data_IF_970730702299
#
_entry.id   IF_970730702299
#
_cell.length_a   1.000
_cell.length_b   1.000
_cell.length_c   1.000
_cell.angle_alpha   90.00
_cell.angle_beta   90.00
_cell.angle_gamma   90.00
#
_symmetry.space_group_name_H-M   'P 1'
#
loop_
_entity.id
_entity.type
_entity.pdbx_description
1 polymer ?
#
# COMPACT_ATOMS: atom_id res chain seq x y z
N UNK A 1 2.98 43.74 -42.57
CA UNK A 1 1.96 43.98 -41.32
C UNK A 1 1.76 42.22 -41.54
N UNK A 2 2.53 41.68 -40.64
CA UNK A 2 3.36 40.29 -41.18
C UNK A 2 2.57 39.40 -40.29
N UNK A 3 2.34 38.07 -40.50
CA UNK A 3 1.70 36.78 -40.51
C UNK A 3 2.73 36.48 -38.97
N UNK A 4 3.57 36.93 -39.23
CA UNK A 4 4.56 36.22 -38.35
C UNK A 4 4.64 36.90 -36.55
N UNK A 5 3.89 37.98 -36.45
CA UNK A 5 3.43 38.43 -35.09
C UNK A 5 2.17 37.76 -34.45
N UNK A 6 1.51 37.00 -35.41
CA UNK A 6 0.20 36.56 -34.39
C UNK A 6 0.94 34.89 -34.00
N UNK A 7 2.11 34.01 -34.73
CA UNK A 7 2.45 33.16 -34.43
C UNK A 7 3.24 33.18 -32.97
N UNK A 8 3.90 34.63 -32.57
CA UNK A 8 4.66 34.80 -31.38
C UNK A 8 3.88 34.88 -29.78
N UNK A 9 2.38 35.49 -30.50
CA UNK A 9 1.27 35.18 -29.68
C UNK A 9 0.50 33.67 -29.20
N UNK A 10 0.62 33.25 -29.74
CA UNK A 10 -0.05 31.37 -29.37
C UNK A 10 0.75 30.78 -28.88
N UNK A 11 2.26 30.70 -28.76
CA UNK A 11 2.83 30.17 -28.30
C UNK A 11 3.37 30.44 -26.55
N UNK A 12 2.64 31.44 -25.88
CA UNK A 12 2.71 32.16 -24.57
C UNK A 12 2.03 31.36 -23.67
N UNK A 13 1.14 30.82 -24.51
CA UNK A 13 -0.41 30.42 -23.60
C UNK A 13 -0.66 29.31 -23.05
N UNK A 14 0.24 28.36 -23.56
CA UNK A 14 0.65 26.29 -22.97
C UNK A 14 2.04 26.90 -22.39
N UNK A 15 2.22 27.24 -21.51
CA UNK A 15 3.46 27.02 -20.53
C UNK A 15 2.32 26.70 -19.29
N UNK A 16 2.68 25.45 -19.64
CA UNK A 16 2.26 23.66 -18.94
C UNK A 16 2.00 24.02 -17.26
N UNK A 17 0.81 24.83 -16.93
CA UNK A 17 0.83 24.50 -15.77
C UNK A 17 0.90 22.80 -14.98
N UNK A 18 1.68 22.47 -15.18
CA UNK A 18 2.19 21.02 -14.59
C UNK A 18 1.70 21.17 -12.77
N UNK A 19 0.83 20.21 -12.87
CA UNK A 19 0.70 20.07 -11.28
C UNK A 19 1.06 19.31 -10.86
N UNK A 20 1.35 20.09 -9.39
CA UNK A 20 3.00 19.52 -8.61
C UNK A 20 2.41 17.47 -8.49
N UNK A 21 3.11 16.98 -8.61
CA UNK A 21 3.39 15.51 -8.14
C UNK A 21 2.73 15.08 -7.14
N UNK A 22 1.60 15.29 -6.54
CA UNK A 22 0.79 14.80 -5.38
C UNK A 22 0.50 13.95 -5.19
N UNK A 23 0.71 12.67 -6.53
CA UNK A 23 0.83 11.36 -5.79
C UNK A 23 1.71 10.45 -4.74
N UNK A 24 3.07 11.33 -5.11
CA UNK A 24 4.28 10.82 -4.40
C UNK A 24 4.02 10.75 -3.45
N UNK A 25 3.45 12.07 -2.59
CA UNK A 25 3.96 12.40 -1.13
C UNK A 25 2.59 11.91 -0.54
N UNK A 26 1.37 11.49 -1.18
CA UNK A 26 0.04 10.84 -0.58
C UNK A 26 0.46 9.31 -0.55
N UNK A 27 1.17 8.91 -1.44
CA UNK A 27 1.53 7.15 -0.87
C UNK A 27 2.63 7.56 0.08
N UNK A 28 3.71 8.39 0.89
CA UNK A 28 4.33 8.22 1.67
C UNK A 28 3.26 8.65 3.38
N UNK A 29 2.55 9.24 2.69
CA UNK A 29 1.14 9.68 4.23
C UNK A 29 0.54 8.19 4.34
N UNK A 30 0.09 7.45 3.58
CA UNK A 30 -0.25 6.24 4.10
C UNK A 30 0.32 5.10 4.70
N UNK A 31 1.75 5.01 4.63
CA UNK A 31 2.89 4.68 5.51
C UNK A 31 2.55 4.28 6.83
N UNK A 32 1.95 5.53 7.71
CA UNK A 32 1.99 5.75 9.29
C UNK A 32 0.93 5.21 9.16
N UNK A 33 -0.16 5.34 8.72
CA UNK A 33 -1.55 4.83 8.81
C UNK A 33 -1.76 3.18 8.80
N UNK A 34 -1.30 2.35 8.17
CA UNK A 34 -0.60 0.94 7.94
C UNK A 34 0.15 0.50 9.14
N UNK A 35 1.08 1.12 9.46
CA UNK A 35 2.09 1.09 10.45
C UNK A 35 1.47 1.04 11.68
N UNK A 36 0.39 2.22 11.92
CA UNK A 36 -0.91 2.03 13.25
C UNK A 36 -1.72 0.47 13.13
N UNK A 37 -2.14 0.29 11.72
CA UNK A 37 -2.93 -0.69 11.58
C UNK A 37 -2.15 -1.92 11.85
N UNK A 38 -0.73 -2.23 11.77
CA UNK A 38 0.17 -3.37 12.30
C UNK A 38 0.16 -3.26 13.43
N UNK A 39 0.26 -2.41 14.20
CA UNK A 39 0.45 -2.18 15.54
C UNK A 39 -0.68 -2.30 16.53
N UNK A 40 -1.87 -2.03 16.36
CA UNK A 40 -3.15 -2.58 16.86
C UNK A 40 -3.58 -3.66 16.63
N UNK A 41 -3.52 -4.46 15.68
CA UNK A 41 -3.62 -5.55 15.73
C UNK A 41 -2.46 -6.51 16.67
N UNK A 42 -1.33 -6.22 16.90
CA UNK A 42 -0.86 -7.08 17.80
C UNK A 42 -0.86 -6.86 18.80
N UNK A 43 -1.99 -5.97 19.58
CA UNK A 43 -1.99 -5.60 20.84
C UNK A 43 -3.87 -5.96 20.74
N UNK A 44 -4.72 -6.61 20.05
CA UNK A 44 -5.97 -7.11 20.76
C UNK A 44 -7.02 -6.27 21.04
N UNK A 45 -6.68 -4.69 21.33
CA UNK A 45 -7.31 -4.14 21.30
C UNK A 45 -8.57 -3.27 20.39
N UNK A 46 -9.63 -3.94 19.69
CA UNK A 46 -10.12 -3.24 18.96
C UNK A 46 -10.08 -1.85 19.57
N UNK A 47 -10.77 -1.14 20.69
CA UNK A 47 -10.16 -0.16 20.94
C UNK A 47 -8.90 0.59 21.08
N UNK A 48 -7.74 0.02 20.69
CA UNK A 48 -6.54 0.66 20.25
C UNK A 48 -6.35 1.00 18.80
N UNK A 49 -7.06 0.02 18.39
CA UNK A 49 -7.26 -0.24 16.75
C UNK A 49 -7.84 1.07 16.31
N UNK A 50 -9.06 1.34 16.93
CA UNK A 50 -10.01 2.36 16.48
C UNK A 50 -9.50 4.27 17.10
N UNK A 51 -8.83 3.63 17.81
CA UNK A 51 -8.59 4.87 18.84
C UNK A 51 -7.26 5.08 17.92
N UNK A 52 -6.09 4.10 17.80
CA UNK A 52 -4.95 4.93 16.83
C UNK A 52 -4.80 5.51 15.53
N UNK A 53 -6.01 3.94 14.87
CA UNK A 53 -6.28 4.87 13.43
C UNK A 53 -6.95 5.95 13.60
N UNK A 54 -7.74 6.15 14.14
CA UNK A 54 -9.01 7.52 14.05
C UNK A 54 -7.49 8.55 14.62
N UNK A 55 -6.92 8.38 15.38
CA UNK A 55 -5.67 9.43 15.90
C UNK A 55 -4.24 10.15 15.02
N UNK A 56 -3.98 8.89 14.39
CA UNK A 56 -3.25 8.84 13.33
C UNK A 56 -4.07 9.26 11.72
N UNK A 57 -5.01 9.00 11.31
CA UNK A 57 -5.72 9.06 9.94
C UNK A 57 -5.90 10.79 9.98
N UNK A 58 -6.64 11.44 11.23
CA UNK A 58 -6.77 12.61 11.22
C UNK A 58 -5.69 13.68 11.48
N UNK A 59 -4.35 13.79 11.47
CA UNK A 59 -3.82 14.37 11.67
C UNK A 59 -3.26 14.60 10.46
N UNK A 60 -3.04 13.49 9.74
CA UNK A 60 -2.61 12.82 8.48
C UNK A 60 -3.20 13.54 7.38
N UNK A 61 -4.80 13.35 7.75
CA UNK A 61 -5.43 13.69 6.54
C UNK A 61 -5.93 15.67 6.66
N UNK A 62 -5.90 15.72 7.57
CA UNK A 62 -5.94 17.40 7.64
C UNK A 62 -4.21 17.99 7.72
N UNK A 63 -3.42 17.38 7.39
CA UNK A 63 -1.70 17.29 7.14
C UNK A 63 -1.75 17.43 5.40
N UNK A 64 -2.45 16.70 5.19
CA UNK A 64 -2.61 16.36 3.19
C UNK A 64 -3.80 17.61 2.68
N UNK A 65 -4.33 17.73 3.87
CA UNK A 65 -5.44 19.12 3.65
C UNK A 65 -4.83 20.44 3.22
N UNK A 66 -4.16 20.76 4.18
CA UNK A 66 -3.32 21.75 4.39
C UNK A 66 -2.54 22.19 3.40
N UNK A 67 -1.69 20.74 2.97
CA UNK A 67 -0.40 21.03 2.11
C UNK A 67 -1.31 21.24 0.30
N UNK A 68 -2.61 20.64 0.17
CA UNK A 68 -3.60 20.51 -0.72
C UNK A 68 -3.51 22.27 -1.28
N UNK A 69 -4.70 22.59 -0.31
CA UNK A 69 -5.41 24.04 -0.38
C UNK A 69 -4.16 25.14 -0.09
N UNK A 70 -2.89 24.55 0.11
CA UNK A 70 -1.85 25.85 0.23
C UNK A 70 -1.39 25.80 -1.26
N UNK A 71 -1.22 24.43 -1.59
CA UNK A 71 -0.66 24.34 -3.33
C UNK A 71 -2.18 25.21 -4.34
N UNK A 72 -3.38 24.94 -3.77
CA UNK A 72 -3.90 25.87 -5.08
C UNK A 72 -4.38 26.80 -4.58
N UNK A 73 -3.76 27.71 -3.53
CA UNK A 73 -3.68 29.08 -3.36
C UNK A 73 -2.55 29.90 -4.18
N UNK A 74 -1.20 29.12 -4.04
CA UNK A 74 -0.66 29.60 -4.38
C UNK A 74 0.03 29.76 -6.06
N UNK A 75 -0.77 28.31 -6.66
CA UNK A 75 -0.39 27.72 -7.78
C UNK A 75 -1.32 28.37 -9.08
N UNK A 76 -2.37 28.73 -8.67
CA UNK A 76 -3.26 29.46 -9.59
C UNK A 76 -4.49 28.35 -10.51
N UNK A 77 -3.96 27.30 -9.64
CA UNK A 77 -4.60 25.70 -10.13
C UNK A 77 -5.92 25.62 -10.56
N UNK A 78 -6.59 25.16 -11.76
CA UNK A 78 -7.95 25.07 -12.10
C UNK A 78 -8.67 24.14 -10.76
N UNK A 79 -10.04 25.02 -11.05
CA UNK A 79 -10.63 24.75 -9.29
C UNK A 79 -10.64 23.05 -9.37
N UNK A 80 -10.92 22.56 -8.34
CA UNK A 80 -10.53 21.32 -8.11
C UNK A 80 -11.98 20.62 -8.85
N UNK A 81 -12.05 19.78 -9.76
CA UNK A 81 -12.88 18.98 -10.21
C UNK A 81 -14.05 18.29 -8.21
N UNK A 82 -14.83 18.67 -9.11
CA UNK A 82 -16.16 17.82 -8.01
C UNK A 82 -15.47 16.11 -7.57
N UNK A 83 -15.16 15.68 -8.38
CA UNK A 83 -14.50 14.07 -8.01
C UNK A 83 -13.41 14.31 -7.14
N UNK A 84 -12.03 15.22 -7.07
CA UNK A 84 -10.90 15.22 -6.53
C UNK A 84 -11.56 15.95 -4.99
N UNK A 85 -12.18 17.01 -4.95
CA UNK A 85 -13.08 17.05 -3.21
C UNK A 85 -13.79 15.63 -2.95
N UNK A 86 -14.60 15.03 -3.88
CA UNK A 86 -15.32 13.43 -3.31
C UNK A 86 -13.88 12.99 -2.75
N UNK A 87 -13.34 12.75 -3.87
CA UNK A 87 -12.05 11.79 -3.21
C UNK A 87 -11.10 12.10 -1.85
N UNK A 88 -11.36 13.44 -1.78
CA UNK A 88 -10.39 14.20 -0.71
C UNK A 88 -12.04 13.54 0.50
N UNK A 89 -12.80 14.48 0.35
CA UNK A 89 -13.96 13.61 1.44
C UNK A 89 -13.88 12.64 1.82
N UNK A 90 -14.06 11.19 0.79
CA UNK A 90 -14.08 10.42 0.89
C UNK A 90 -13.04 9.03 1.60
N UNK A 91 -11.69 9.49 1.53
CA UNK A 91 -11.09 8.95 1.77
C UNK A 91 -10.82 8.60 3.28
N UNK A 92 -10.89 9.12 4.16
CA UNK A 92 -10.56 9.18 5.71
C UNK A 92 -11.92 8.03 6.19
N UNK A 93 -13.38 8.14 5.25
CA UNK A 93 -14.04 6.76 5.47
C UNK A 93 -13.61 5.34 5.34
N UNK A 94 -13.38 5.53 3.60
CA UNK A 94 -12.26 4.42 3.24
C UNK A 94 -11.01 3.67 3.61
N UNK A 95 -10.39 5.01 3.75
CA UNK A 95 -9.49 4.00 5.24
C UNK A 95 -10.59 3.79 6.73
N UNK A 96 -10.95 4.04 7.17
CA UNK A 96 -11.61 3.97 8.28
C UNK A 96 -12.47 2.42 8.08
N UNK A 97 -13.23 2.14 7.24
CA UNK A 97 -14.09 1.43 6.33
C UNK A 97 -13.24 0.09 6.24
N UNK A 98 -11.96 0.48 5.52
CA UNK A 98 -10.68 -0.80 5.49
C UNK A 98 -9.94 -0.93 6.25
N UNK A 99 -9.58 -0.14 7.86
CA UNK A 99 -9.29 -0.69 9.21
C UNK A 99 -10.53 -1.37 9.83
N UNK A 100 -11.44 -1.35 9.22
CA UNK A 100 -12.47 -2.00 10.56
C UNK A 100 -12.43 -3.59 9.53
N UNK A 101 -12.52 -3.28 8.56
CA UNK A 101 -12.31 -5.17 7.63
C UNK A 101 -11.00 -5.71 7.84
N UNK A 102 -9.95 -4.82 7.62
CA UNK A 102 -8.42 -5.68 7.83
C UNK A 102 -8.54 -5.97 9.35
N UNK A 103 -9.20 -5.26 10.81
CA UNK A 103 -8.96 -5.90 11.71
C UNK A 103 -9.82 -6.99 11.92
N UNK A 104 -11.32 -7.10 11.53
CA UNK A 104 -12.10 -8.13 11.53
C UNK A 104 -11.41 -9.59 10.84
N UNK A 105 -10.94 -9.35 9.59
CA UNK A 105 -10.01 -10.81 9.24
C UNK A 105 -8.88 -10.54 9.98
N UNK A 106 -8.06 -10.09 10.48
CA UNK A 106 -7.45 -10.07 11.56
C UNK A 106 -7.32 -10.96 12.94
N UNK A 107 -8.43 -10.35 13.50
CA UNK A 107 -9.14 -11.20 14.42
C UNK A 107 -9.18 -12.62 14.31
N UNK A 108 -10.57 -12.81 13.11
CA UNK A 108 -10.89 -14.06 12.57
C UNK A 108 -9.49 -14.86 12.62
N UNK A 109 -8.54 -14.59 12.08
CA UNK A 109 -7.43 -15.31 11.50
C UNK A 109 -6.43 -15.45 13.03
N UNK A 110 -6.19 -14.71 13.64
CA UNK A 110 -5.66 -14.85 15.37
C UNK A 110 -6.71 -15.88 16.20
N UNK A 111 -7.81 -15.74 16.04
CA UNK A 111 -8.92 -16.62 16.55
C UNK A 111 -9.02 -18.03 16.48
N UNK A 112 -9.18 -17.64 14.64
CA UNK A 112 -9.10 -19.69 13.84
C UNK A 112 -7.64 -20.03 14.47
N UNK A 113 -6.83 -18.92 14.85
CA UNK A 113 -5.22 -19.70 15.18
C UNK A 113 -5.16 -20.52 16.63
N UNK A 114 -5.89 -19.30 17.77
CA UNK A 114 -6.41 -19.35 18.75
C UNK A 114 -6.87 -21.12 18.45
N UNK A 115 -8.20 -20.80 18.28
CA UNK A 115 -8.81 -22.09 18.00
C UNK A 115 -8.09 -23.67 18.01
N UNK A 116 -7.37 -23.80 16.72
CA UNK A 116 -6.48 -24.29 16.05
C UNK A 116 -5.74 -25.01 17.11
N UNK A 117 -4.76 -23.98 17.99
CA UNK A 117 -4.29 -24.22 19.14
C UNK A 117 -4.25 -24.72 19.75
N UNK A 118 -5.47 -24.54 20.82
CA UNK A 118 -6.17 -24.77 21.89
C UNK A 118 -7.46 -26.47 21.74
N UNK A 119 -7.88 -26.02 20.71
CA UNK A 119 -8.24 -27.38 20.34
C UNK A 119 -7.64 -28.82 20.53
N UNK A 120 -7.60 -29.67 21.06
CA UNK A 120 -7.12 -30.85 21.02
C UNK A 120 -7.18 -31.60 19.77
N UNK A 121 -6.73 -31.02 18.80
CA UNK A 121 -6.89 -31.68 17.56
C UNK A 121 -5.15 -32.71 17.74
N UNK A 122 -5.76 -33.96 17.71
CA UNK A 122 -4.69 -34.85 17.61
C UNK A 122 -3.69 -34.15 16.38
N UNK A 123 -2.36 -34.28 16.48
CA UNK A 123 -1.25 -33.47 15.29
C UNK A 123 -1.13 -34.30 14.01
N UNK A 124 -1.83 -35.28 13.93
CA UNK A 124 -1.79 -35.76 12.22
C UNK A 124 -2.71 -34.93 11.99
N UNK A 125 -3.78 -34.46 12.55
CA UNK A 125 -5.08 -34.09 11.55
C UNK A 125 -4.49 -32.68 11.64
N UNK A 126 -3.97 -31.94 12.67
CA UNK A 126 -3.35 -30.31 12.41
C UNK A 126 -2.49 -30.10 11.32
N UNK A 127 -1.43 -31.60 10.94
CA UNK A 127 -0.45 -31.27 9.81
C UNK A 127 -1.08 -31.38 8.90
N UNK A 128 -2.32 -32.82 8.43
CA UNK A 128 -3.63 -32.32 7.28
C UNK A 128 -3.98 -31.07 7.04
N UNK A 129 -4.28 -30.69 7.96
CA UNK A 129 -5.24 -28.94 7.68
C UNK A 129 -4.18 -28.35 7.40
N UNK A 130 -2.80 -27.95 8.10
CA UNK A 130 -2.33 -27.15 7.36
C UNK A 130 -1.31 -27.35 5.79
N UNK A 131 -1.44 -28.79 5.57
CA UNK A 131 -1.23 -28.96 4.31
C UNK A 131 -2.07 -28.71 2.89
N UNK A 132 -3.15 -29.13 3.40
CA UNK A 132 -4.68 -28.81 2.65
C UNK A 132 -4.67 -27.41 2.74
N UNK A 133 -4.64 -26.36 3.69
CA UNK A 133 -4.73 -25.15 3.69
C UNK A 133 -3.32 -24.29 2.83
N UNK A 134 -2.41 -24.80 2.73
CA UNK A 134 -1.34 -24.60 2.38
C UNK A 134 -1.51 -24.27 0.92
N UNK A 135 -1.62 -25.50 0.78
CA UNK A 135 -1.91 -25.97 -0.88
C UNK A 135 -3.08 -25.05 -1.73
N UNK A 136 -4.39 -25.00 -0.98
CA UNK A 136 -5.33 -24.22 -1.47
C UNK A 136 -5.20 -22.50 -1.67
N UNK A 137 -3.81 -21.96 -0.81
CA UNK A 137 -3.55 -20.81 -0.15
C UNK A 137 -2.78 -20.26 -1.50
N UNK A 138 -2.03 -21.70 -1.82
CA UNK A 138 -1.00 -21.74 -2.81
C UNK A 138 -1.76 -21.20 -3.91
N UNK A 139 -2.29 -22.43 -4.32
CA UNK A 139 -3.05 -22.04 -5.68
C UNK A 139 -4.01 -20.51 -5.94
N UNK A 140 -4.46 -20.26 -4.82
CA UNK A 140 -5.31 -19.18 -4.56
C UNK A 140 -4.52 -17.98 -5.32
N UNK A 141 -3.42 -17.84 -4.73
CA UNK A 141 -2.09 -16.85 -4.70
C UNK A 141 -1.56 -16.91 -6.28
N UNK A 142 -1.54 -17.98 -6.23
CA UNK A 142 -0.80 -18.17 -8.18
C UNK A 142 -1.78 -17.73 -8.69
N UNK A 143 -3.39 -17.87 -8.69
CA UNK A 143 -3.87 -17.74 -9.63
C UNK A 143 -4.31 -16.09 -9.36
N UNK A 144 -4.22 -15.66 -8.32
CA UNK A 144 -3.84 -13.90 -8.39
C UNK A 144 -2.75 -13.13 -8.92
N UNK A 145 -1.56 -14.05 -8.78
CA UNK A 145 -0.47 -13.50 -9.28
C UNK A 145 -0.80 -13.53 -11.03
N UNK A 146 -1.23 -14.34 -11.45
CA UNK A 146 -1.06 -14.45 -12.88
C UNK A 146 -2.32 -13.09 -13.06
N UNK A 147 -3.34 -13.04 -12.47
CA UNK A 147 -4.08 -12.06 -12.79
C UNK A 147 -3.74 -10.46 -12.89
N UNK A 148 -3.52 -10.36 -11.66
CA UNK A 148 -2.93 -9.07 -10.61
C UNK A 148 -1.76 -8.60 -10.51
N UNK A 149 -0.78 -9.20 -11.57
CA UNK A 149 0.85 -9.14 -11.20
C UNK A 149 1.41 -8.08 -10.43
N UNK A 150 0.93 -6.99 -10.98
CA UNK A 150 1.51 -5.20 -10.45
C UNK A 150 0.76 -5.53 -8.84
N UNK A 151 -0.11 -5.73 -8.34
CA UNK A 151 -0.65 -5.87 -6.89
C UNK A 151 -0.38 -6.60 -6.40
N UNK A 152 0.11 -7.95 -6.54
CA UNK A 152 0.74 -9.21 -6.13
C UNK A 152 1.93 -8.46 -5.46
N UNK A 153 2.30 -7.99 -6.38
CA UNK A 153 4.05 -7.72 -6.06
C UNK A 153 4.54 -6.85 -5.37
N UNK A 154 3.17 -5.71 -5.08
CA UNK A 154 2.82 -4.86 -4.01
C UNK A 154 2.62 -5.77 -2.60
N UNK A 155 1.94 -6.56 -2.69
CA UNK A 155 1.09 -7.19 -1.40
C UNK A 155 2.48 -7.75 -0.63
N UNK A 156 3.28 -8.25 -1.48
CA UNK A 156 4.82 -9.13 -1.03
C UNK A 156 5.73 -7.95 -0.74
N UNK A 157 5.79 -7.24 -1.37
CA UNK A 157 6.84 -6.19 -0.69
C UNK A 157 6.31 -5.52 0.56
N UNK A 158 4.97 -5.28 0.42
CA UNK A 158 4.54 -5.06 2.33
C UNK A 158 4.96 -6.13 3.01
N UNK A 159 4.26 -7.07 2.93
CA UNK A 159 4.43 -8.69 3.65
C UNK A 159 6.04 -8.28 4.12
N UNK A 160 6.50 -8.29 2.95
CA UNK A 160 8.11 -8.52 3.49
C UNK A 160 8.55 -7.16 4.43
N UNK A 161 8.22 -6.13 3.94
CA UNK A 161 8.41 -4.70 5.15
C UNK A 161 8.14 -5.10 6.56
N UNK A 162 6.80 -5.63 6.61
CA UNK A 162 6.16 -5.64 7.83
C UNK A 162 7.06 -6.91 8.72
N UNK A 163 6.88 -8.22 8.32
CA UNK A 163 7.83 -9.53 8.42
C UNK A 163 9.53 -8.76 8.98
N UNK A 164 10.22 -8.12 8.34
CA UNK A 164 11.11 -7.30 8.56
C UNK A 164 11.19 -6.47 10.14
N UNK A 165 9.75 -5.43 9.89
CA UNK A 165 9.58 -4.94 10.95
C UNK A 165 9.06 -5.50 12.22
N UNK A 166 8.60 -6.81 12.13
CA UNK A 166 7.69 -7.30 13.00
C UNK A 166 9.27 -8.21 13.72
N UNK A 167 9.93 -8.94 13.29
CA UNK A 167 11.09 -9.87 13.32
C UNK A 167 12.30 -8.51 14.64
N UNK A 168 12.36 -7.48 13.36
CA UNK A 168 13.31 -6.21 14.47
C UNK A 168 12.59 -6.09 15.80
N UNK A 169 11.24 -5.96 16.05
CA UNK A 169 10.48 -5.54 16.91
C UNK A 169 10.40 -6.95 17.80
N UNK A 170 10.19 -7.85 17.82
CA UNK A 170 10.09 -9.32 18.19
C UNK A 170 10.84 -9.79 19.13
N UNK A 171 12.70 -9.36 18.65
CA UNK A 171 13.79 -10.11 19.10
C UNK A 171 14.47 -9.27 20.20
N UNK A 172 14.42 -9.85 21.50
CA UNK A 172 15.53 -8.90 22.34
C UNK A 172 17.01 -8.63 21.68
N UNK A 173 17.61 -7.81 22.00
CA UNK A 173 18.67 -6.74 21.89
C UNK A 173 20.17 -7.84 21.29
N UNK A 174 19.93 -8.59 22.04
CA UNK A 174 21.01 -9.71 22.21
C UNK A 174 20.90 -10.95 20.93
N UNK A 175 19.74 -11.32 20.40
CA UNK A 175 19.58 -12.05 19.36
C UNK A 175 19.69 -11.37 18.09
N UNK A 176 19.76 -10.28 18.02
CA UNK A 176 19.58 -9.22 16.86
C UNK A 176 21.30 -10.00 15.64
N UNK A 177 22.26 -10.59 16.43
CA UNK A 177 23.36 -10.77 15.72
C UNK A 177 23.15 -12.23 15.26
N UNK A 178 22.40 -13.20 15.87
CA UNK A 178 21.93 -14.23 15.82
C UNK A 178 21.93 -14.44 14.06
N UNK A 179 22.99 -15.85 13.48
CA UNK A 179 22.46 -16.52 12.00
C UNK A 179 21.06 -16.67 11.95
N UNK A 180 20.62 -16.71 12.85
CA UNK A 180 18.60 -17.80 12.66
C UNK A 180 17.96 -15.87 12.31
N UNK A 181 18.40 -14.98 13.04
CA UNK A 181 17.18 -13.88 12.70
C UNK A 181 18.28 -13.08 11.57
N UNK A 182 18.95 -13.46 10.70
CA UNK A 182 19.92 -12.89 9.50
C UNK A 182 19.03 -14.04 8.24
N UNK A 183 19.08 -14.96 8.28
CA UNK A 183 17.87 -16.06 7.77
C UNK A 183 16.83 -15.54 7.44
N UNK A 184 16.38 -15.45 8.84
CA UNK A 184 15.21 -15.15 8.34
C UNK A 184 14.59 -13.58 8.08
N UNK A 185 15.02 -12.71 8.16
CA UNK A 185 15.47 -11.71 7.61
C UNK A 185 15.50 -11.41 5.96
N UNK A 186 16.26 -12.57 5.71
CA UNK A 186 16.70 -12.84 4.50
C UNK A 186 15.83 -13.82 2.98
N UNK A 187 15.51 -14.47 3.87
CA UNK A 187 14.33 -15.41 3.14
C UNK A 187 13.45 -14.64 3.19
N UNK A 188 12.61 -14.30 4.54
CA UNK A 188 10.95 -13.78 4.88
C UNK A 188 11.11 -12.28 4.17
N UNK A 189 11.85 -11.57 4.51
CA UNK A 189 11.92 -10.41 4.33
C UNK A 189 12.54 -9.62 2.69
N UNK A 190 13.61 -9.97 2.74
CA UNK A 190 14.58 -9.17 1.67
C UNK A 190 13.67 -9.83 0.02
N UNK A 191 13.75 -11.22 0.51
CA UNK A 191 13.32 -11.90 -0.65
C UNK A 191 12.01 -11.56 -1.60
N UNK A 192 10.84 -11.65 -0.12
CA UNK A 192 9.54 -11.40 -0.81
C UNK A 192 9.62 -9.32 -1.16
N UNK A 193 10.60 -8.77 -0.58
CA UNK A 193 10.62 -7.35 -1.17
C UNK A 193 11.12 -6.99 -3.03
N UNK A 194 12.21 -8.00 -2.75
CA UNK A 194 13.03 -8.02 -4.73
C UNK A 194 12.22 -8.83 -5.10
N UNK A 195 11.38 -9.88 -4.90
CA UNK A 195 10.17 -10.43 -5.75
C UNK A 195 9.05 -9.95 -5.82
N UNK A 196 8.57 -9.21 -4.96
CA UNK A 196 7.43 -7.90 -4.93
C UNK A 196 7.75 -7.28 -6.11
N UNK A 197 8.94 -6.45 -6.05
CA UNK A 197 9.59 -5.63 -7.20
C UNK A 197 9.46 -5.97 -8.54
N UNK A 198 10.10 -7.20 -8.70
CA UNK A 198 10.15 -8.10 -10.23
C UNK A 198 8.66 -8.40 -10.53
N UNK A 199 7.62 -8.91 -9.57
CA UNK A 199 6.43 -9.17 -10.26
C UNK A 199 5.92 -7.87 -10.53
N UNK A 200 5.92 -6.81 -9.89
CA UNK A 200 5.88 -5.06 -9.97
C UNK A 200 6.26 -4.49 -11.56
N UNK A 201 7.55 -4.95 -11.96
CA UNK A 201 8.44 -4.28 -13.35
C UNK A 201 8.06 -5.63 -14.13
N UNK A 202 7.37 -6.61 -13.79
CA UNK A 202 6.64 -7.61 -14.97
C UNK A 202 5.37 -7.08 -15.40
N UNK A 203 4.54 -6.62 -14.43
CA UNK A 203 3.55 -6.75 -14.42
C UNK A 203 3.20 -5.01 -15.41
N UNK A 204 3.96 -4.52 -15.40
CA UNK A 204 4.17 -3.46 -15.78
C UNK A 204 4.70 -3.46 -17.37
N UNK A 205 5.58 -3.79 -17.90
CA UNK A 205 6.54 -4.25 -18.74
C UNK A 205 5.90 -5.84 -20.11
N UNK A 206 5.41 -6.50 -19.20
CA UNK A 206 5.18 -7.51 -20.13
C UNK A 206 3.60 -7.93 -20.50
N UNK A 207 3.61 -8.25 -22.00
CA UNK A 207 2.11 -8.05 -22.97
C UNK A 207 1.49 -9.28 -22.38
N UNK A 208 -0.05 -9.34 -22.04
CA UNK A 208 -0.70 -8.14 -21.78
C UNK A 208 -0.91 -7.48 -20.76
N UNK A 209 -0.73 -6.24 -20.73
CA UNK A 209 -0.08 -5.22 -19.54
C UNK A 209 -1.07 -5.31 -18.90
N UNK A 210 -1.08 -5.84 -17.50
CA UNK A 210 -1.83 -5.77 -16.35
C UNK A 210 -3.12 -4.79 -16.15
N UNK A 211 -4.51 -4.89 -16.19
CA UNK A 211 -5.28 -3.87 -16.22
C UNK A 211 -5.13 -2.94 -15.08
N UNK A 212 -4.72 -3.06 -13.92
CA UNK A 212 -4.21 -2.74 -13.32
C UNK A 212 -2.77 -1.51 -13.06
N UNK A 213 -1.34 -2.66 -13.89
CA UNK A 213 -0.79 -2.00 -14.10
C UNK A 213 -0.37 -0.74 -15.45
N UNK A 214 -1.77 -0.88 -16.51
CA UNK A 214 -1.81 0.07 -17.28
C UNK A 214 -2.22 1.72 -16.42
N UNK A 215 -3.33 1.12 -15.31
CA UNK A 215 -3.49 2.16 -14.50
C UNK A 215 -2.55 3.22 -13.59
N UNK A 216 -1.40 2.44 -13.36
CA UNK A 216 -0.52 3.35 -12.71
C UNK A 216 0.26 3.22 -13.35
N UNK A 217 0.39 2.53 -14.78
CA UNK A 217 1.93 3.33 -15.53
C UNK A 217 0.85 4.45 -16.59
N UNK A 218 -0.29 4.66 -16.60
CA UNK A 218 -0.94 6.11 -17.18
C UNK A 218 -0.36 7.06 -15.99
N UNK A 219 -0.38 6.60 -14.62
CA UNK A 219 -0.84 8.00 -13.71
C UNK A 219 1.13 8.37 -13.45
N UNK A 220 1.70 7.41 -14.14
CA UNK A 220 3.58 7.59 -14.11
C UNK A 220 3.88 8.09 -15.51
N UNK A 221 3.17 7.92 -16.64
CA UNK A 221 3.11 8.32 -17.96
C UNK A 221 3.49 9.70 -18.00
N UNK A 222 1.77 9.94 -17.65
CA UNK A 222 1.82 11.35 -17.56
C UNK A 222 2.20 11.90 -17.03
N UNK A 223 3.13 11.54 -15.82
CA UNK A 223 4.40 12.57 -14.88
C UNK A 223 5.69 12.81 -15.70
N UNK A 224 5.77 11.92 -16.87
CA UNK A 224 7.19 11.40 -17.43
C UNK A 224 7.12 12.51 -18.84
N UNK A 225 6.39 12.74 -19.47
CA UNK A 225 6.22 13.58 -20.81
C UNK A 225 6.19 14.77 -21.07
N UNK A 226 5.77 15.53 -19.32
CA UNK A 226 5.70 17.00 -19.44
C UNK A 226 6.98 17.53 -18.90
N UNK A 227 8.90 17.33 -19.64
CA UNK A 227 8.96 17.96 -18.68
C UNK A 227 10.12 18.42 -20.14
#
# INVERSE_FOLDING_TARGET
MDANDEQLNVEKIDSGSTSPKVSGFQMLLYLPLMAAMCWGLSNRSGAVIYRNTFYIAIPLFTLVSIVYVRAWIKGGYKKPTWWEILFIVASPFVIYGASIFYYGMGAGIKDAYMWITSSAIPKERAIFLSIITTLFLGVFLWYFRLKRRALYGLTETMIGLTVAALRASSEKEDNLNSPEFYLALLTAAIYLVVRGFDNIHQGLTKDPIDPWGTKIFKILKAKRFDI
#
